data_IF_618195810412
#
_entry.id   IF_618195810412
#
_cell.length_a   1.000
_cell.length_b   1.000
_cell.length_c   1.000
_cell.angle_alpha   90.00
_cell.angle_beta   90.00
_cell.angle_gamma   90.00
#
_symmetry.space_group_name_H-M   'P 1'
#
loop_
_entity.id
_entity.type
_entity.pdbx_description
1 polymer ?
#
# COMPACT_ATOMS: atom_id res chain seq x y z
N UNK A 1 27.47 30.94 -7.08
CA UNK A 1 27.80 29.93 -6.19
C UNK A 1 27.65 31.07 -5.11
N UNK A 2 28.21 32.00 -4.94
CA UNK A 2 28.66 32.63 -3.36
C UNK A 2 27.53 32.57 -2.60
N UNK A 3 26.34 32.88 -3.21
CA UNK A 3 25.39 32.97 -2.60
C UNK A 3 24.57 31.68 -1.41
N UNK A 4 24.93 30.50 -2.20
CA UNK A 4 24.58 29.39 -2.11
C UNK A 4 26.07 28.64 -0.81
N UNK A 5 26.99 29.07 -1.29
CA UNK A 5 28.08 28.52 -0.35
C UNK A 5 27.90 29.32 1.28
N UNK A 6 27.58 30.73 0.73
CA UNK A 6 27.31 31.42 2.56
C UNK A 6 26.20 30.84 3.34
N UNK A 7 24.95 30.50 2.42
CA UNK A 7 23.94 30.39 2.84
C UNK A 7 23.83 28.64 3.63
N UNK A 8 24.76 27.86 2.92
CA UNK A 8 24.93 26.18 3.59
C UNK A 8 25.79 26.98 4.61
N UNK A 9 26.96 27.94 4.79
CA UNK A 9 27.83 28.27 6.11
C UNK A 9 27.04 28.56 7.29
N UNK A 10 26.03 29.28 6.88
CA UNK A 10 25.31 30.11 8.15
C UNK A 10 24.61 28.76 8.99
N UNK A 11 24.01 28.04 8.29
CA UNK A 11 22.80 26.68 8.32
C UNK A 11 24.34 25.87 9.11
N UNK A 12 25.27 25.33 8.61
CA UNK A 12 25.91 24.32 9.16
C UNK A 12 26.50 25.13 10.45
N UNK A 13 26.97 26.38 10.99
CA UNK A 13 27.34 26.91 11.95
C UNK A 13 26.21 26.86 12.89
N UNK A 14 25.20 27.60 12.90
CA UNK A 14 23.89 26.77 13.79
C UNK A 14 23.73 25.77 14.06
N UNK A 15 24.01 24.46 13.28
CA UNK A 15 24.25 23.38 13.75
C UNK A 15 25.33 22.51 14.68
N UNK A 16 26.76 23.43 14.41
CA UNK A 16 27.50 22.99 15.51
C UNK A 16 27.40 24.16 16.87
N UNK A 17 27.01 25.54 16.68
CA UNK A 17 26.61 25.95 17.69
C UNK A 17 26.04 26.04 18.71
N UNK A 18 24.42 25.06 17.97
CA UNK A 18 23.05 25.59 18.99
C UNK A 18 23.21 24.18 20.15
N UNK A 19 23.44 22.81 19.42
CA UNK A 19 23.62 21.94 20.71
C UNK A 19 24.91 22.01 21.67
N UNK A 20 25.71 22.42 21.64
CA UNK A 20 27.21 23.05 21.70
C UNK A 20 27.19 23.98 23.10
N UNK A 21 26.09 25.02 22.38
CA UNK A 21 25.91 25.99 24.00
C UNK A 21 24.27 25.57 24.22
N UNK A 22 23.95 24.50 24.16
CA UNK A 22 22.82 24.10 24.56
C UNK A 22 23.28 22.93 26.05
N UNK A 23 24.08 22.37 25.67
CA UNK A 23 24.88 21.51 26.76
C UNK A 23 25.72 22.35 28.08
N UNK A 24 26.42 23.47 27.08
CA UNK A 24 26.87 24.11 28.05
C UNK A 24 26.08 24.92 29.29
N UNK A 25 24.61 25.67 28.53
CA UNK A 25 23.52 25.98 29.25
C UNK A 25 23.18 24.93 30.41
N UNK A 26 22.71 23.92 30.27
CA UNK A 26 22.28 22.66 30.55
C UNK A 26 23.24 22.41 31.97
N UNK A 27 24.57 21.94 31.42
CA UNK A 27 25.71 21.54 32.29
C UNK A 27 26.05 22.86 33.49
N UNK A 28 26.07 24.39 33.35
CA UNK A 28 25.78 25.63 33.90
C UNK A 28 25.00 25.28 35.36
N UNK A 29 23.69 24.93 34.51
CA UNK A 29 22.34 24.78 35.71
C UNK A 29 22.67 23.58 36.41
N UNK A 30 23.22 22.64 36.00
CA UNK A 30 23.76 21.29 37.01
C UNK A 30 24.73 21.84 37.68
N UNK A 31 25.83 22.61 37.79
CA UNK A 31 26.62 22.67 38.69
C UNK A 31 25.99 23.75 39.50
N UNK A 32 25.19 24.42 38.98
CA UNK A 32 24.30 25.85 39.94
C UNK A 32 23.22 25.28 40.52
N UNK A 33 22.83 24.23 40.26
CA UNK A 33 21.41 23.30 41.35
C UNK A 33 21.13 23.41 42.53
N UNK A 34 22.94 22.85 42.74
CA UNK A 34 23.58 22.67 44.38
C UNK A 34 22.83 24.38 45.14
N UNK A 35 23.50 25.50 44.81
CA UNK A 35 23.57 26.61 45.31
C UNK A 35 22.46 27.76 45.24
N UNK A 36 21.81 27.39 43.65
CA UNK A 36 21.09 28.23 43.56
C UNK A 36 19.44 27.61 43.49
N UNK A 37 18.23 27.72 44.27
CA UNK A 37 17.27 27.60 44.37
C UNK A 37 16.36 27.55 42.44
N UNK A 38 16.80 28.75 42.10
CA UNK A 38 16.00 29.03 40.68
C UNK A 38 16.99 27.77 39.53
N UNK A 39 17.76 27.60 39.39
CA UNK A 39 18.26 26.45 38.85
C UNK A 39 17.85 25.10 38.81
N UNK A 40 17.48 24.64 40.19
CA UNK A 40 16.88 23.24 40.72
C UNK A 40 15.26 23.59 39.69
N UNK A 41 15.01 24.69 39.98
CA UNK A 41 13.67 24.99 39.33
C UNK A 41 13.28 24.82 38.29
N UNK A 42 14.46 25.24 37.07
CA UNK A 42 14.32 25.13 35.68
C UNK A 42 14.38 23.58 35.50
N UNK A 43 15.19 23.17 36.38
CA UNK A 43 15.34 21.87 35.46
C UNK A 43 14.27 20.61 35.84
N UNK A 44 14.08 21.06 37.05
CA UNK A 44 12.57 20.40 37.60
C UNK A 44 11.69 20.75 36.76
N UNK A 45 11.39 21.53 36.91
CA UNK A 45 9.55 22.31 36.18
C UNK A 45 9.71 22.73 34.84
N UNK A 46 10.79 22.63 33.92
CA UNK A 46 11.10 23.18 32.71
C UNK A 46 11.69 21.80 31.71
N UNK A 47 13.16 21.94 32.53
CA UNK A 47 14.01 20.84 31.57
C UNK A 47 13.25 19.16 31.43
N UNK A 48 13.05 19.18 33.15
CA UNK A 48 13.26 17.28 32.89
C UNK A 48 12.07 16.61 32.39
N UNK A 49 10.48 17.86 32.56
CA UNK A 49 9.36 17.26 31.51
C UNK A 49 9.43 17.40 30.18
N UNK A 50 10.26 18.65 29.82
CA UNK A 50 10.54 18.46 28.06
C UNK A 50 11.29 17.10 27.54
N UNK A 51 12.63 17.12 28.79
CA UNK A 51 13.41 16.19 28.12
C UNK A 51 12.39 14.54 28.26
N UNK A 52 11.64 13.99 29.47
CA UNK A 52 10.82 13.37 29.02
C UNK A 52 9.96 12.72 28.11
N UNK A 53 9.60 14.09 27.17
CA UNK A 53 8.58 14.10 25.99
C UNK A 53 9.52 13.65 24.68
N UNK A 54 10.25 14.16 24.46
CA UNK A 54 11.70 13.88 23.97
C UNK A 54 12.26 12.55 24.27
N UNK A 55 12.55 12.11 24.99
CA UNK A 55 13.13 10.46 25.39
C UNK A 55 12.02 9.43 24.95
N UNK A 56 10.66 10.32 25.17
CA UNK A 56 9.68 8.95 24.97
C UNK A 56 9.29 9.35 23.09
N UNK A 57 9.06 10.01 22.51
CA UNK A 57 9.58 10.43 21.24
C UNK A 57 10.72 9.33 20.75
N UNK A 58 11.70 9.92 21.14
CA UNK A 58 13.29 8.69 20.51
C UNK A 58 12.93 7.39 20.60
N UNK A 59 12.66 6.93 21.82
CA UNK A 59 11.75 5.27 22.25
C UNK A 59 10.83 5.02 21.18
N UNK A 60 9.85 5.67 20.90
CA UNK A 60 8.65 5.58 19.83
C UNK A 60 9.12 5.39 18.49
N UNK A 61 10.39 6.26 18.06
CA UNK A 61 10.94 6.13 16.93
C UNK A 61 11.94 4.90 16.80
N UNK A 62 12.50 4.43 17.93
CA UNK A 62 13.74 3.18 17.74
C UNK A 62 12.61 1.96 17.88
N UNK A 63 11.68 2.31 18.44
CA UNK A 63 10.79 0.84 18.38
C UNK A 63 10.41 0.88 17.27
N UNK A 64 9.60 1.64 16.70
CA UNK A 64 9.28 1.62 15.45
C UNK A 64 10.04 1.82 14.09
N UNK A 65 11.43 1.58 14.37
CA UNK A 65 12.72 1.33 13.73
C UNK A 65 12.75 2.87 12.68
N UNK A 66 11.93 3.69 12.70
CA UNK A 66 12.33 4.96 11.83
C UNK A 66 13.52 6.01 12.01
N UNK A 67 14.42 5.62 13.14
CA UNK A 67 15.05 6.09 13.29
C UNK A 67 16.23 5.40 12.74
N UNK A 68 16.18 4.55 11.76
CA UNK A 68 16.87 3.93 11.03
C UNK A 68 16.91 4.37 9.71
N UNK A 69 15.77 5.37 9.70
CA UNK A 69 15.41 6.11 8.45
C UNK A 69 16.59 7.14 8.19
N UNK A 70 16.97 7.55 7.10
CA UNK A 70 17.87 8.63 6.86
C UNK A 70 16.85 10.18 6.72
N UNK A 71 15.81 10.07 6.12
CA UNK A 71 15.03 11.06 6.17
C UNK A 71 14.49 11.88 8.07
N UNK A 72 13.75 10.67 8.62
CA UNK A 72 14.41 10.81 9.91
C UNK A 72 15.12 11.32 10.91
N UNK A 73 15.92 10.72 10.45
CA UNK A 73 17.46 11.10 11.02
C UNK A 73 17.35 12.84 10.75
N UNK A 74 17.64 12.99 9.37
CA UNK A 74 17.64 14.73 9.31
C UNK A 74 17.18 15.76 9.86
N UNK A 75 15.71 14.86 9.91
CA UNK A 75 14.71 15.80 10.13
C UNK A 75 15.03 16.17 11.93
N UNK A 76 15.32 15.25 12.87
CA UNK A 76 16.04 14.97 13.91
C UNK A 76 17.28 15.76 14.46
N UNK A 77 17.71 15.87 13.63
CA UNK A 77 19.07 16.77 13.91
C UNK A 77 18.47 18.59 13.19
N UNK A 78 17.66 18.48 12.61
CA UNK A 78 16.87 20.21 12.38
C UNK A 78 15.92 20.28 13.57
N UNK A 79 15.28 19.39 14.35
CA UNK A 79 14.22 19.46 15.41
C UNK A 79 14.65 19.74 16.26
N UNK A 80 15.48 18.29 17.06
CA UNK A 80 16.25 18.78 18.37
C UNK A 80 16.59 20.09 19.01
N UNK A 81 17.93 20.62 18.23
CA UNK A 81 18.13 21.89 18.75
C UNK A 81 17.63 23.00 18.90
N UNK A 82 16.34 23.00 18.07
CA UNK A 82 15.75 24.03 18.02
C UNK A 82 14.55 24.18 19.21
N UNK A 83 14.19 22.62 19.53
CA UNK A 83 13.21 22.12 20.74
C UNK A 83 13.52 22.19 22.24
N UNK A 84 15.23 22.38 22.11
CA UNK A 84 15.90 22.18 23.34
C UNK A 84 15.69 23.74 23.76
N UNK A 85 16.35 24.55 22.74
CA UNK A 85 16.49 26.40 23.01
C UNK A 85 14.90 26.72 23.12
N UNK A 86 13.82 26.14 23.01
CA UNK A 86 12.62 26.81 22.88
C UNK A 86 12.10 26.45 24.01
N UNK A 87 12.15 25.53 25.20
CA UNK A 87 11.99 25.77 26.20
C UNK A 87 13.31 26.10 27.18
N UNK A 88 14.45 26.22 26.84
CA UNK A 88 15.51 27.00 27.78
C UNK A 88 15.38 28.72 27.51
N UNK A 89 15.31 29.19 26.54
CA UNK A 89 15.21 30.74 26.31
C UNK A 89 14.94 31.34 27.40
N UNK A 90 13.07 31.24 27.48
CA UNK A 90 12.10 32.10 27.78
C UNK A 90 12.69 31.65 29.31
N UNK A 91 13.10 30.62 30.17
CA UNK A 91 13.04 30.38 31.58
C UNK A 91 14.60 31.31 32.01
N UNK A 92 15.38 31.41 31.09
CA UNK A 92 16.57 32.06 31.32
C UNK A 92 16.34 33.26 31.12
N UNK A 93 15.71 33.94 29.92
CA UNK A 93 15.56 35.58 30.03
C UNK A 93 14.39 36.26 31.18
N UNK A 94 12.94 35.77 31.14
CA UNK A 94 12.33 36.08 31.75
C UNK A 94 12.26 35.70 33.14
N UNK A 95 12.94 34.54 33.01
CA UNK A 95 13.03 34.06 34.97
C UNK A 95 13.42 35.68 35.82
N UNK A 96 14.61 36.12 35.28
CA UNK A 96 15.47 36.49 35.80
C UNK A 96 14.60 38.17 36.10
N UNK A 97 13.45 38.95 35.48
CA UNK A 97 12.60 39.46 35.49
C UNK A 97 11.21 39.24 36.29
N UNK A 98 10.80 38.26 36.68
CA UNK A 98 9.33 37.82 36.81
C UNK A 98 9.48 37.59 38.37
N UNK A 99 8.87 38.50 39.38
CA UNK A 99 8.79 38.26 40.50
C UNK A 99 8.01 37.08 41.35
N UNK A 100 7.69 36.21 40.18
CA UNK A 100 6.90 34.95 40.28
C UNK A 100 6.99 33.82 38.79
N UNK A 101 7.68 32.66 39.05
CA UNK A 101 8.67 31.76 37.89
C UNK A 101 7.78 31.35 37.00
N UNK A 102 6.21 30.98 37.44
CA UNK A 102 5.64 30.13 37.23
C UNK A 102 4.98 30.80 35.67
N UNK A 103 4.56 31.99 34.87
CA UNK A 103 4.46 32.31 33.87
C UNK A 103 5.65 32.34 33.11
N UNK A 104 6.80 31.91 33.60
CA UNK A 104 8.11 31.91 32.51
C UNK A 104 8.23 30.84 32.22
N UNK A 105 7.15 29.21 32.87
CA UNK A 105 7.46 27.82 32.91
C UNK A 105 6.37 27.58 31.68
N UNK A 106 5.22 28.28 31.96
CA UNK A 106 3.86 27.74 31.55
C UNK A 106 4.77 28.29 29.81
N UNK A 107 4.81 29.95 29.75
CA UNK A 107 5.60 29.82 28.26
C UNK A 107 6.73 28.75 27.96
N UNK A 108 7.44 28.60 28.56
CA UNK A 108 8.44 27.83 27.68
C UNK A 108 7.81 26.19 27.59
N UNK A 109 6.53 26.10 28.45
CA UNK A 109 5.68 24.66 27.79
C UNK A 109 5.00 24.94 26.22
N UNK A 110 4.67 26.32 26.86
CA UNK A 110 3.33 26.53 25.45
C UNK A 110 4.93 26.98 24.14
N UNK A 111 5.84 27.58 24.17
CA UNK A 111 6.93 27.56 22.90
C UNK A 111 7.36 26.27 22.22
N UNK A 112 7.77 25.54 23.36
CA UNK A 112 7.81 24.06 23.50
C UNK A 112 6.88 23.04 22.49
N UNK A 113 5.47 23.25 23.04
CA UNK A 113 4.49 22.64 22.03
C UNK A 113 4.06 22.93 20.90
N UNK A 114 4.03 24.78 21.29
CA UNK A 114 4.27 25.50 19.34
C UNK A 114 5.34 25.12 18.09
N UNK A 115 6.52 24.97 19.20
CA UNK A 115 7.77 24.45 17.89
C UNK A 115 7.41 22.44 17.77
N UNK A 116 6.66 21.99 18.66
CA UNK A 116 6.55 20.60 18.53
C UNK A 116 5.34 20.30 17.47
N UNK A 117 4.22 20.93 17.44
CA UNK A 117 3.03 21.18 16.97
C UNK A 117 2.79 20.65 15.16
N UNK A 118 3.92 21.47 14.45
CA UNK A 118 3.42 21.44 13.24
C UNK A 118 4.53 20.15 12.73
N UNK A 119 4.89 19.51 13.00
CA UNK A 119 5.44 18.71 12.94
C UNK A 119 5.37 17.57 13.25
N UNK A 120 4.56 17.12 14.26
CA UNK A 120 3.63 15.50 14.79
C UNK A 120 2.21 15.19 13.43
N UNK A 121 1.76 15.81 13.07
CA UNK A 121 0.74 15.43 12.29
C UNK A 121 2.08 14.43 11.50
N UNK A 122 2.76 14.64 10.76
CA UNK A 122 3.34 13.99 9.89
C UNK A 122 4.59 13.06 10.55
N UNK A 123 4.79 13.42 11.37
CA UNK A 123 5.53 12.31 11.99
C UNK A 123 4.46 11.10 12.75
N UNK A 124 3.26 11.78 12.81
CA UNK A 124 1.90 10.76 13.75
C UNK A 124 1.91 9.70 12.63
N UNK A 125 1.89 10.35 11.51
CA UNK A 125 1.21 9.38 9.97
C UNK A 125 2.26 8.40 10.02
N UNK A 126 3.73 8.87 10.30
CA UNK A 126 4.96 7.80 9.81
C UNK A 126 4.73 7.19 10.99
N UNK A 127 4.67 7.29 12.09
CA UNK A 127 4.92 6.24 13.49
C UNK A 127 3.27 5.60 13.25
N UNK A 128 2.62 5.79 12.74
CA UNK A 128 1.12 4.75 12.47
C UNK A 128 0.92 3.91 11.55
N UNK A 129 1.33 4.33 9.72
CA UNK A 129 1.83 3.26 9.30
C UNK A 129 2.91 2.13 9.54
N UNK A 130 3.82 2.87 10.24
CA UNK A 130 5.29 2.05 10.54
C UNK A 130 4.50 0.89 11.07
N UNK A 131 3.95 0.97 12.66
CA UNK A 131 3.52 0.56 13.32
C UNK A 131 2.27 -0.43 12.47
N UNK A 132 1.28 -0.08 12.18
CA UNK A 132 0.64 -0.85 11.38
C UNK A 132 1.36 -1.79 10.50
N UNK A 133 2.73 -1.35 9.69
CA UNK A 133 3.02 -2.07 8.85
C UNK A 133 4.13 -3.48 9.66
N UNK A 134 4.36 -3.06 10.88
CA UNK A 134 5.17 -4.35 11.70
C UNK A 134 4.18 -5.15 12.48
N UNK A 135 2.61 -4.56 12.63
CA UNK A 135 1.82 -5.45 13.14
C UNK A 135 1.82 -6.26 12.06
N UNK A 136 1.60 -6.42 10.74
CA UNK A 136 0.94 -7.19 9.65
C UNK A 136 2.07 -7.99 9.27
N UNK A 137 3.20 -7.45 9.73
CA UNK A 137 4.18 -8.29 8.97
C UNK A 137 4.24 -9.49 10.21
N UNK A 138 4.08 -9.09 11.63
CA UNK A 138 4.06 -10.23 12.80
C UNK A 138 2.74 -10.89 12.30
N UNK A 139 1.84 -10.89 12.37
CA UNK A 139 0.84 -11.46 11.61
C UNK A 139 0.75 -12.49 10.59
N UNK A 140 1.38 -12.03 9.81
CA UNK A 140 1.68 -12.97 7.79
C UNK A 140 3.02 -14.07 8.67
N UNK A 141 3.86 -13.56 9.60
CA UNK A 141 4.60 -14.68 10.20
C UNK A 141 4.13 -15.88 11.06
N UNK A 142 2.88 -15.03 11.66
CA UNK A 142 2.17 -16.49 12.36
C UNK A 142 1.62 -17.39 11.43
N UNK A 143 0.90 -16.51 10.49
CA UNK A 143 -0.22 -17.06 9.85
C UNK A 143 0.75 -18.49 8.43
N UNK A 144 2.20 -17.67 8.31
CA UNK A 144 3.34 -18.66 7.87
C UNK A 144 3.49 -19.91 9.00
N UNK A 145 3.93 -19.28 10.49
CA UNK A 145 4.15 -20.29 11.16
C UNK A 145 3.07 -21.38 11.40
N UNK A 146 1.77 -21.54 10.97
CA UNK A 146 0.05 -22.14 11.58
C UNK A 146 -0.32 -21.79 12.74
N UNK A 147 0.03 -20.64 12.93
CA UNK A 147 0.17 -20.15 14.62
C UNK A 147 -1.38 -19.51 14.14
N UNK A 148 -2.60 -20.02 14.07
CA UNK A 148 -3.70 -19.49 13.70
C UNK A 148 -4.89 -18.78 14.90
N UNK A 149 -4.49 -19.02 16.03
CA UNK A 149 -5.39 -18.93 17.34
C UNK A 149 -5.15 -17.53 17.65
N UNK A 150 -4.53 -16.80 17.26
CA UNK A 150 -4.02 -15.22 17.57
C UNK A 150 -5.10 -14.68 16.19
N UNK A 151 -5.43 -15.28 15.34
CA UNK A 151 -6.12 -15.07 14.06
C UNK A 151 -7.66 -14.57 14.47
N UNK A 152 -8.08 -15.26 15.18
CA UNK A 152 -9.66 -15.14 16.00
C UNK A 152 -9.93 -14.50 16.81
N UNK A 153 -9.04 -13.64 17.56
CA UNK A 153 -8.33 -12.31 18.31
C UNK A 153 -8.46 -11.61 17.67
N UNK A 154 -8.27 -11.41 16.34
CA UNK A 154 -8.05 -9.78 15.81
C UNK A 154 -9.51 -9.60 14.64
N UNK A 155 -10.06 -8.32 15.46
CA UNK A 155 -11.33 -7.64 14.92
C UNK A 155 -10.87 -6.40 14.12
N UNK A 156 -9.82 -6.08 13.66
CA UNK A 156 -9.17 -5.06 12.45
C UNK A 156 -9.87 -5.96 11.46
N UNK A 157 -10.39 -5.29 10.40
CA UNK A 157 -10.78 -5.93 9.21
C UNK A 157 -9.80 -5.23 8.15
N UNK A 158 -9.45 -3.96 8.36
CA UNK A 158 -8.29 -3.88 7.76
C UNK A 158 -7.33 -4.36 7.51
N UNK A 159 -6.68 -4.66 8.72
CA UNK A 159 -5.65 -5.47 9.04
C UNK A 159 -5.48 -6.74 8.44
N UNK A 160 -6.66 -7.47 8.94
CA UNK A 160 -6.77 -8.92 8.22
C UNK A 160 -6.73 -8.52 6.24
N UNK A 161 -7.68 -7.72 6.01
CA UNK A 161 -7.43 -7.45 4.45
C UNK A 161 -6.08 -7.19 3.81
N UNK A 162 -5.36 -6.28 4.58
CA UNK A 162 -4.03 -6.14 4.16
C UNK A 162 -2.87 -7.31 4.52
N UNK A 163 -3.09 -8.05 5.62
CA UNK A 163 -2.52 -9.21 5.54
C UNK A 163 -2.93 -10.38 4.75
N UNK A 164 -3.80 -10.61 4.09
CA UNK A 164 -4.15 -11.32 3.30
C UNK A 164 -3.71 -10.89 1.62
N UNK A 165 -3.49 -9.64 1.45
CA UNK A 165 -2.88 -9.25 0.72
C UNK A 165 -1.38 -9.30 0.22
N UNK A 166 -0.88 -9.14 1.59
CA UNK A 166 0.69 -9.64 1.99
C UNK A 166 0.65 -11.27 1.50
N UNK A 167 -0.16 -11.98 2.26
CA UNK A 167 0.09 -13.17 1.98
C UNK A 167 -0.13 -14.21 0.72
N UNK A 168 -1.07 -13.46 0.14
CA UNK A 168 -0.73 -14.25 -1.14
C UNK A 168 0.41 -13.62 -2.18
N UNK A 169 1.14 -12.48 -1.98
CA UNK A 169 2.50 -11.84 -2.69
C UNK A 169 3.63 -13.05 -2.60
N UNK A 170 3.55 -13.36 -0.81
CA UNK A 170 4.49 -14.53 0.05
C UNK A 170 4.48 -15.46 -0.80
N UNK A 171 6.10 -16.21 -0.43
CA UNK A 171 6.42 -17.57 -0.72
C UNK A 171 5.90 -18.74 0.58
N UNK A 172 5.62 -19.53 0.24
CA UNK A 172 5.50 -20.67 1.52
C UNK A 172 4.36 -20.67 2.32
N UNK A 173 2.88 -19.63 2.19
CA UNK A 173 1.81 -20.03 2.75
C UNK A 173 1.40 -21.34 2.13
N UNK A 174 0.76 -22.02 3.62
CA UNK A 174 -0.12 -23.08 3.24
C UNK A 174 -1.11 -22.97 2.98
N UNK A 175 -1.96 -23.87 2.07
CA UNK A 175 -3.66 -23.77 1.77
C UNK A 175 -4.53 -23.60 2.66
N UNK A 176 -4.23 -24.40 3.55
CA UNK A 176 -4.72 -24.48 5.31
C UNK A 176 -5.19 -23.03 5.46
N UNK A 177 -3.13 -22.59 5.91
CA UNK A 177 -3.45 -20.92 6.50
C UNK A 177 -4.22 -20.01 5.54
N UNK A 178 -3.92 -19.94 3.83
CA UNK A 178 -4.82 -19.53 3.47
C UNK A 178 -6.18 -19.02 3.53
N UNK A 179 -6.80 -20.24 3.37
CA UNK A 179 -8.05 -20.43 3.58
C UNK A 179 -8.35 -19.91 5.14
N UNK A 180 -7.74 -20.27 6.49
CA UNK A 180 -7.86 -19.94 7.62
C UNK A 180 -8.12 -18.26 7.20
N UNK A 181 -7.28 -17.19 6.87
CA UNK A 181 -7.32 -16.01 6.83
C UNK A 181 -8.02 -15.50 6.22
N UNK A 182 -8.39 -16.32 4.69
CA UNK A 182 -9.55 -15.69 3.71
C UNK A 182 -11.26 -15.88 4.23
N UNK A 183 -11.30 -17.15 5.23
CA UNK A 183 -12.72 -17.13 5.96
C UNK A 183 -12.60 -15.84 7.15
N UNK A 184 -11.37 -15.08 7.60
CA UNK A 184 -11.68 -14.41 8.16
C UNK A 184 -11.98 -12.62 7.52
N UNK A 185 -11.70 -12.78 6.30
CA UNK A 185 -12.24 -11.44 5.45
C UNK A 185 -13.46 -11.51 5.48
N UNK A 186 -14.44 -10.08 5.14
CA UNK A 186 -15.31 -10.55 4.33
C UNK A 186 -15.64 -10.75 2.90
N UNK A 187 -15.01 -10.21 2.06
CA UNK A 187 -14.43 -10.62 0.67
C UNK A 187 -13.11 -10.68 0.33
N UNK A 188 -12.32 -11.09 -0.56
CA UNK A 188 -11.11 -11.35 -1.03
C UNK A 188 -10.86 -10.37 -2.06
N UNK A 189 -12.34 -10.05 -3.01
CA UNK A 189 -12.43 -9.32 -3.69
C UNK A 189 -12.84 -7.35 -3.71
N UNK A 190 -12.97 -7.38 -2.26
CA UNK A 190 -12.90 -5.90 -2.03
C UNK A 190 -11.87 -5.31 -0.79
N UNK A 191 -11.53 -4.26 -0.96
CA UNK A 191 -10.85 -4.13 -0.10
C UNK A 191 -11.96 -2.75 0.59
N UNK A 192 -12.05 -2.43 1.53
CA UNK A 192 -12.79 -1.27 2.44
C UNK A 192 -11.75 -0.12 2.19
N UNK A 193 -12.50 0.86 1.39
CA UNK A 193 -12.09 1.96 0.66
C UNK A 193 -13.03 3.14 0.47
N UNK A 194 -12.58 4.87 1.24
CA UNK A 194 -13.49 5.67 1.02
C UNK A 194 -13.90 6.12 0.24
N UNK A 195 -13.06 5.70 -1.13
CA UNK A 195 -13.11 6.63 -2.65
C UNK A 195 -13.49 5.84 -3.13
N UNK A 196 -13.76 4.42 -3.34
CA UNK A 196 -14.64 3.86 -4.11
C UNK A 196 -13.63 3.24 -5.38
N UNK A 197 -12.20 3.47 -5.09
CA UNK A 197 -11.41 2.69 -6.12
C UNK A 197 -10.45 1.04 -5.65
N UNK A 198 -10.60 0.17 -6.00
CA UNK A 198 -10.20 -0.83 -6.14
C UNK A 198 -8.64 -0.93 -6.45
N UNK A 199 -7.91 -0.79 -5.41
CA UNK A 199 -6.43 -0.97 -5.40
C UNK A 199 -6.19 -1.73 -4.74
N UNK A 200 -5.64 -3.02 -5.39
CA UNK A 200 -4.51 -4.07 -4.25
C UNK A 200 -5.79 -4.99 -3.61
N UNK A 201 -6.88 -5.54 -4.16
CA UNK A 201 -7.72 -6.37 -3.59
C UNK A 201 -6.82 -7.96 -3.39
N UNK A 202 -7.20 -8.67 -2.37
CA UNK A 202 -6.16 -9.89 -2.46
C UNK A 202 -6.31 -10.68 -3.90
N UNK A 203 -7.63 -10.66 -4.37
CA UNK A 203 -8.06 -11.43 -5.56
C UNK A 203 -6.83 -11.33 -6.77
N UNK A 204 -6.70 -9.39 -7.17
CA UNK A 204 -5.90 -8.96 -8.28
C UNK A 204 -4.48 -8.98 -7.53
N UNK A 205 -3.99 -9.05 -6.63
CA UNK A 205 -2.93 -9.40 -5.86
C UNK A 205 -2.25 -10.79 -6.13
N UNK A 206 -3.35 -11.67 -5.44
CA UNK A 206 -2.95 -12.89 -6.05
C UNK A 206 -2.60 -13.73 -7.27
N UNK A 207 -3.03 -12.94 -8.72
CA UNK A 207 -3.52 -13.40 -9.96
C UNK A 207 -2.27 -12.20 -10.17
N UNK A 208 -2.12 -11.30 -9.92
CA UNK A 208 -0.44 -10.60 -10.48
C UNK A 208 1.01 -11.47 -10.15
N UNK A 209 0.68 -12.05 -8.43
CA UNK A 209 1.69 -12.88 -8.25
C UNK A 209 1.75 -13.92 -8.73
N UNK A 210 0.68 -14.72 -9.15
CA UNK A 210 1.19 -16.00 -9.85
C UNK A 210 0.68 -16.82 -8.66
N UNK A 211 -0.19 -16.61 -7.73
CA UNK A 211 -0.81 -17.40 -6.63
C UNK A 211 -1.59 -18.09 -7.05
N UNK A 212 -1.56 -19.16 -8.03
CA UNK A 212 -2.69 -20.32 -8.63
C UNK A 212 -3.20 -21.10 -7.28
N UNK A 213 -2.90 -20.77 -5.81
CA UNK A 213 -3.46 -21.51 -5.18
C UNK A 213 -4.64 -21.09 -4.16
N UNK A 214 -4.22 -19.56 -4.15
CA UNK A 214 -4.89 -18.14 -3.93
C UNK A 214 -6.11 -18.31 -4.41
N UNK A 215 -5.99 -18.14 -5.82
CA UNK A 215 -7.21 -17.84 -6.96
C UNK A 215 -7.77 -18.83 -7.22
N UNK A 216 -7.20 -20.63 -6.76
CA UNK A 216 -8.49 -21.29 -6.55
C UNK A 216 -9.26 -21.01 -5.71
N UNK A 217 -8.83 -20.64 -4.47
CA UNK A 217 -9.77 -20.65 -3.15
C UNK A 217 -10.47 -19.28 -3.32
N UNK A 218 -10.11 -18.38 -3.88
CA UNK A 218 -11.39 -17.45 -4.06
C UNK A 218 -12.78 -17.39 -5.40
N UNK A 219 -11.65 -18.24 -6.07
CA UNK A 219 -12.75 -18.87 -7.24
C UNK A 219 -13.64 -19.08 -6.56
N UNK A 220 -13.69 -20.17 -5.67
CA UNK A 220 -14.59 -20.79 -5.17
C UNK A 220 -15.96 -19.74 -4.71
N UNK A 221 -15.63 -18.63 -3.94
CA UNK A 221 -16.88 -17.83 -3.65
C UNK A 221 -17.24 -16.73 -5.36
N UNK A 222 -17.11 -17.31 -6.32
CA UNK A 222 -17.59 -16.94 -7.25
C UNK A 222 -18.38 -17.73 -7.88
N UNK A 223 -18.78 -18.72 -7.32
CA UNK A 223 -19.46 -20.09 -7.97
C UNK A 223 -21.10 -19.50 -6.93
N UNK A 224 -22.08 -20.22 -8.05
CA UNK A 224 -23.34 -20.27 -7.59
C UNK A 224 -24.11 -18.80 -7.67
N UNK A 225 -25.16 -18.77 -7.23
CA UNK A 225 -26.35 -18.03 -7.46
C UNK A 225 -26.74 -17.02 -6.46
N UNK A 226 -25.90 -16.41 -5.03
CA UNK A 226 -26.03 -15.74 -3.91
C UNK A 226 -25.31 -14.24 -4.75
N UNK A 227 -26.33 -13.67 -3.68
CA UNK A 227 -26.11 -11.81 -3.74
C UNK A 227 -24.36 -11.70 -3.39
N UNK A 228 -23.88 -12.34 -2.78
CA UNK A 228 -22.09 -12.09 -2.51
C UNK A 228 -21.03 -12.63 -4.04
N UNK A 229 -21.96 -14.09 -3.96
CA UNK A 229 -21.10 -14.30 -5.30
C UNK A 229 -21.37 -13.08 -6.34
N UNK A 230 -22.59 -12.70 -7.06
CA UNK A 230 -23.30 -11.86 -7.71
C UNK A 230 -22.24 -10.61 -7.98
N UNK A 231 -21.95 -10.06 -6.58
CA UNK A 231 -21.60 -8.98 -6.46
C UNK A 231 -19.52 -9.34 -6.31
N UNK A 232 -19.28 -9.84 -6.26
CA UNK A 232 -17.86 -10.50 -6.29
C UNK A 232 -17.37 -10.91 -8.24
N UNK A 233 -18.14 -11.43 -8.48
CA UNK A 233 -18.43 -11.70 -10.06
C UNK A 233 -18.52 -9.88 -10.82
N UNK A 234 -19.20 -9.11 -10.18
CA UNK A 234 -19.32 -7.88 -10.77
C UNK A 234 -17.90 -6.97 -10.61
N UNK A 235 -17.19 -7.41 -9.38
CA UNK A 235 -15.80 -6.77 -9.25
C UNK A 235 -15.00 -7.14 -10.12
N UNK A 236 -14.76 -8.18 -10.15
CA UNK A 236 -14.00 -9.15 -11.30
C UNK A 236 -14.23 -8.89 -12.64
N UNK A 237 -15.48 -8.67 -13.10
CA UNK A 237 -15.69 -7.83 -14.74
C UNK A 237 -15.39 -6.48 -14.78
N UNK A 238 -15.41 -5.88 -13.86
CA UNK A 238 -15.10 -4.39 -13.62
C UNK A 238 -13.79 -4.36 -13.64
N UNK A 239 -13.07 -5.17 -13.35
CA UNK A 239 -11.17 -5.41 -13.36
C UNK A 239 -11.08 -6.64 -14.16
N UNK A 240 -11.08 -6.41 -15.50
CA UNK A 240 -10.73 -8.11 -15.99
C UNK A 240 -9.29 -8.74 -15.79
N UNK A 241 -8.93 -9.73 -15.42
CA UNK A 241 -7.40 -9.69 -14.85
C UNK A 241 -6.95 -10.13 -16.00
N UNK A 242 -8.08 -10.60 -17.53
CA UNK A 242 -7.19 -11.50 -18.42
C UNK A 242 -7.21 -10.20 -19.80
N UNK A 243 -7.33 -8.95 -19.46
CA UNK A 243 -7.26 -7.65 -20.35
C UNK A 243 -6.10 -7.27 -20.38
N UNK A 244 -5.11 -7.84 -19.11
CA UNK A 244 -3.70 -7.09 -18.65
C UNK A 244 -2.65 -8.64 -19.10
N UNK A 245 -2.20 -8.85 -20.22
CA UNK A 245 -1.20 -9.96 -20.48
C UNK A 245 0.30 -9.57 -19.84
N UNK A 246 0.20 -11.37 -19.20
CA UNK A 246 2.08 -11.18 -18.60
C UNK A 246 3.16 -10.54 -20.38
N UNK A 247 3.51 -9.94 -20.02
CA UNK A 247 4.69 -9.37 -21.34
C UNK A 247 6.09 -9.27 -20.66
N UNK A 248 6.95 -10.53 -21.35
CA UNK A 248 8.12 -10.78 -20.74
C UNK A 248 8.91 -10.20 -20.28
N UNK A 249 8.87 -8.81 -20.18
CA UNK A 249 9.79 -7.63 -19.98
C UNK A 249 9.35 -7.64 -18.06
N UNK A 250 8.31 -7.32 -17.92
CA UNK A 250 7.70 -7.28 -16.48
C UNK A 250 7.13 -8.60 -15.71
N UNK A 251 7.30 -9.64 -16.01
CA UNK A 251 7.10 -10.81 -15.56
C UNK A 251 8.53 -12.16 -15.17
N UNK A 252 8.88 -12.53 -14.07
CA UNK A 252 9.61 -13.72 -14.62
C UNK A 252 9.48 -14.65 -15.80
N UNK A 253 10.27 -15.90 -16.00
CA UNK A 253 10.40 -16.65 -16.97
C UNK A 253 9.37 -18.40 -16.21
N UNK A 254 8.56 -17.93 -16.96
CA UNK A 254 7.55 -19.10 -16.50
C UNK A 254 6.03 -18.74 -15.95
N UNK A 255 5.86 -17.55 -15.89
CA UNK A 255 4.96 -16.84 -15.34
C UNK A 255 3.75 -17.27 -16.32
N UNK A 256 3.96 -17.32 -17.44
CA UNK A 256 3.14 -17.54 -19.04
C UNK A 256 2.34 -18.91 -18.35
N UNK A 257 3.03 -20.05 -17.69
CA UNK A 257 2.36 -20.59 -17.70
C UNK A 257 1.02 -20.93 -16.64
N UNK A 258 1.59 -20.40 -15.28
CA UNK A 258 1.04 -20.11 -14.43
C UNK A 258 -0.29 -18.90 -14.75
N UNK A 259 -0.33 -18.25 -15.66
CA UNK A 259 -1.11 -16.92 -16.25
C UNK A 259 -2.15 -18.23 -16.52
N UNK A 260 -1.89 -19.18 -17.69
CA UNK A 260 -3.04 -19.91 -18.09
C UNK A 260 -3.83 -20.66 -17.45
N UNK A 261 -3.10 -21.73 -15.98
CA UNK A 261 -3.49 -21.95 -14.98
C UNK A 261 -4.27 -20.88 -14.47
N UNK A 262 -3.91 -20.04 -13.90
CA UNK A 262 -5.21 -19.27 -13.42
C UNK A 262 -6.31 -18.67 -14.26
N UNK A 263 -5.92 -18.50 -15.41
CA UNK A 263 -7.22 -18.19 -16.31
C UNK A 263 -8.15 -19.06 -16.77
N UNK A 264 -8.08 -20.08 -16.44
CA UNK A 264 -8.42 -21.07 -17.00
C UNK A 264 -9.18 -21.43 -15.66
N UNK A 265 -9.01 -21.80 -14.31
CA UNK A 265 -9.91 -21.78 -13.25
C UNK A 265 -10.73 -20.57 -13.27
N UNK A 266 -10.34 -19.22 -13.46
CA UNK A 266 -11.13 -18.19 -13.55
C UNK A 266 -12.54 -18.28 -14.57
N UNK A 267 -12.21 -18.93 -15.96
CA UNK A 267 -12.81 -19.19 -16.89
C UNK A 267 -13.90 -20.56 -17.39
N UNK A 268 -13.41 -21.24 -15.91
CA UNK A 268 -14.55 -22.33 -16.12
C UNK A 268 -15.56 -21.72 -14.89
N UNK A 269 -15.30 -20.35 -14.14
CA UNK A 269 -16.57 -20.47 -13.22
C UNK A 269 -16.88 -18.23 -14.12
N UNK A 270 -16.51 -17.86 -14.82
CA UNK A 270 -16.61 -16.61 -15.49
C UNK A 270 -15.99 -16.83 -16.87
N UNK A 271 -17.34 -17.50 -17.75
CA UNK A 271 -16.53 -17.71 -18.97
C UNK A 271 -17.07 -16.23 -19.97
N UNK A 272 -17.43 -15.30 -19.19
CA UNK A 272 -17.83 -13.70 -20.02
C UNK A 272 -16.42 -12.83 -19.57
N UNK A 273 -15.68 -13.25 -19.06
CA UNK A 273 -14.26 -12.62 -18.86
C UNK A 273 -13.60 -12.72 -20.66
N UNK A 274 -13.61 -13.28 -21.36
CA UNK A 274 -13.32 -13.42 -22.43
C UNK A 274 -14.15 -12.49 -23.48
N UNK A 275 -13.85 -10.96 -22.95
CA UNK A 275 -14.45 -9.87 -23.45
C UNK A 275 -13.35 -9.43 -25.13
N UNK A 276 -13.78 -9.07 -26.01
CA UNK A 276 -13.34 -7.96 -26.87
C UNK A 276 -12.15 -7.43 -26.51
N UNK A 277 -11.97 -6.39 -25.20
CA UNK A 277 -11.11 -5.82 -25.26
C UNK A 277 -9.38 -7.07 -24.34
N UNK A 278 -9.92 -8.38 -23.74
CA UNK A 278 -9.05 -9.29 -23.77
C UNK A 278 -8.63 -10.13 -24.91
N UNK A 279 -9.42 -10.15 -25.73
CA UNK A 279 -8.89 -10.73 -26.89
C UNK A 279 -7.91 -9.25 -28.03
N UNK A 280 -8.33 -8.75 -28.15
CA UNK A 280 -7.25 -7.20 -28.82
C UNK A 280 -5.90 -7.30 -28.02
N UNK A 281 -5.86 -7.18 -26.64
CA UNK A 281 -4.51 -7.51 -26.31
C UNK A 281 -3.42 -8.49 -26.61
N UNK A 282 -4.06 -10.06 -27.11
CA UNK A 282 -3.49 -10.68 -27.37
C UNK A 282 -3.34 -10.54 -29.21
N UNK A 283 -4.24 -9.87 -29.41
CA UNK A 283 -3.80 -9.55 -31.18
C UNK A 283 -3.32 -8.43 -31.22
N UNK A 284 -2.54 -7.60 -30.45
CA UNK A 284 -1.95 -6.69 -30.93
C UNK A 284 -0.10 -7.32 -30.25
N UNK A 285 -0.35 -7.89 -29.31
CA UNK A 285 0.78 -8.48 -29.20
C UNK A 285 1.24 -9.59 -29.57
N UNK A 286 0.48 -9.79 -31.07
CA UNK A 286 0.70 -11.18 -31.84
C UNK A 286 0.98 -12.58 -31.28
N UNK A 287 0.21 -12.71 -29.96
CA UNK A 287 0.46 -13.48 -28.93
C UNK A 287 -0.63 -14.73 -29.43
N UNK A 288 -0.03 -15.63 -30.33
CA UNK A 288 -0.77 -16.86 -30.85
C UNK A 288 -1.00 -17.94 -29.71
N UNK A 289 -0.34 -18.05 -28.81
CA UNK A 289 -0.91 -18.82 -27.89
C UNK A 289 -1.76 -18.57 -26.62
N UNK A 290 -2.06 -17.10 -26.35
CA UNK A 290 -2.99 -16.98 -25.82
C UNK A 290 -4.08 -17.28 -26.73
N UNK A 291 -4.08 -16.33 -27.94
CA UNK A 291 -5.16 -15.95 -28.43
C UNK A 291 -5.78 -17.94 -28.36
N UNK A 292 -4.94 -19.17 -28.97
CA UNK A 292 -5.12 -20.07 -29.32
C UNK A 292 -5.86 -20.92 -28.37
N UNK A 293 -5.05 -20.44 -26.60
CA UNK A 293 -5.81 -20.43 -25.78
C UNK A 293 -7.31 -20.05 -25.25
N UNK A 294 -7.61 -18.52 -25.53
CA UNK A 294 -9.00 -18.09 -25.39
C UNK A 294 -9.53 -18.45 -26.22
N UNK A 295 -9.84 -19.03 -27.49
CA UNK A 295 -10.56 -19.55 -28.47
C UNK A 295 -11.26 -21.39 -28.09
N UNK A 296 -10.28 -21.65 -27.92
CA UNK A 296 -10.38 -22.69 -27.12
C UNK A 296 -11.82 -22.58 -26.19
N UNK A 297 -11.88 -21.68 -25.79
CA UNK A 297 -12.91 -21.76 -24.15
C UNK A 297 -14.32 -20.61 -24.84
N UNK A 298 -13.84 -19.94 -25.65
CA UNK A 298 -14.96 -19.01 -26.27
C UNK A 298 -14.41 -17.79 -26.70
N UNK A 299 -15.00 -18.48 -28.48
CA UNK A 299 -14.94 -17.51 -29.80
C UNK A 299 -14.91 -15.76 -28.93
N UNK A 300 -14.83 -15.33 -29.68
CA UNK A 300 -14.42 -14.01 -29.76
C UNK A 300 -15.34 -13.27 -30.49
N UNK A 301 -16.74 -12.23 -30.02
CA UNK A 301 -17.56 -11.61 -30.26
C UNK A 301 -17.61 -10.94 -31.76
N UNK A 302 -16.52 -10.13 -31.83
CA UNK A 302 -16.26 -9.34 -32.69
C UNK A 302 -16.06 -10.06 -34.01
N UNK A 303 -16.25 -9.61 -34.74
CA UNK A 303 -16.31 -10.04 -36.57
C UNK A 303 -14.29 -10.29 -36.92
N UNK A 304 -14.12 -9.23 -36.78
CA UNK A 304 -13.00 -8.52 -36.88
C UNK A 304 -12.04 -9.67 -36.20
N UNK A 305 -12.08 -9.79 -34.54
CA UNK A 305 -10.75 -10.52 -34.25
C UNK A 305 -11.05 -12.00 -34.27
N UNK A 306 -12.13 -12.70 -34.70
CA UNK A 306 -12.17 -13.98 -35.79
C UNK A 306 -10.92 -13.78 -36.34
N UNK A 307 -11.38 -12.98 -37.62
CA UNK A 307 -10.78 -13.20 -38.71
C UNK A 307 -8.95 -12.98 -38.60
N UNK A 308 -8.59 -12.39 -37.16
CA UNK A 308 -7.76 -12.23 -36.70
C UNK A 308 -7.20 -13.25 -36.46
N UNK A 309 -7.68 -13.96 -35.06
CA UNK A 309 -7.32 -15.04 -34.99
C UNK A 309 -6.88 -16.25 -35.98
N UNK A 310 -7.50 -16.39 -37.10
CA UNK A 310 -7.28 -16.75 -38.32
C UNK A 310 -6.48 -16.53 -39.30
N UNK A 311 -6.42 -15.36 -39.36
CA UNK A 311 -4.47 -14.87 -40.20
C UNK A 311 -3.66 -15.55 -39.42
N UNK A 312 -3.62 -15.35 -37.61
CA UNK A 312 -2.76 -15.11 -36.63
C UNK A 312 -2.22 -16.16 -36.68
N UNK A 313 -3.27 -17.53 -36.99
CA UNK A 313 -2.96 -18.79 -36.64
C UNK A 313 -2.92 -19.32 -38.20
N UNK A 314 -2.59 -18.80 -38.87
CA UNK A 314 -2.10 -19.09 -40.68
C UNK A 314 -3.20 -19.75 -41.25
N UNK A 315 -4.65 -20.19 -40.80
CA UNK A 315 -6.12 -21.06 -40.91
C UNK A 315 -6.44 -19.90 -41.95
N UNK A 316 -6.14 -19.08 -43.30
CA UNK A 316 -6.74 -18.48 -44.38
C UNK A 316 -8.02 -18.69 -44.93
N UNK A 317 -8.63 -19.80 -44.78
CA UNK A 317 -9.46 -20.38 -45.76
C UNK A 317 -10.91 -20.69 -45.06
N UNK A 318 -11.00 -20.09 -43.62
CA UNK A 318 -11.88 -19.68 -42.82
C UNK A 318 -12.87 -18.93 -42.69
N UNK A 319 -12.11 -17.58 -42.91
CA UNK A 319 -12.28 -15.96 -42.47
C UNK A 319 -13.29 -15.61 -43.79
N UNK A 320 -13.13 -16.39 -44.71
CA UNK A 320 -14.28 -16.10 -45.47
C UNK A 320 -15.35 -16.92 -46.54
N UNK A 321 -16.26 -17.28 -45.46
CA UNK A 321 -17.47 -17.67 -45.86
C UNK A 321 -18.84 -17.65 -44.69
N UNK A 322 -19.45 -16.18 -45.06
CA UNK A 322 -20.71 -16.72 -44.38
C UNK A 322 -21.46 -17.44 -45.62
N UNK A 323 -22.00 -18.61 -44.75
CA UNK A 323 -23.14 -19.40 -45.64
C UNK A 323 -23.89 -19.01 -46.88
N UNK A 324 -24.10 -18.99 -47.77
CA UNK A 324 -25.29 -18.30 -48.55
C UNK A 324 -25.74 -19.51 -49.89
N UNK A 325 -26.89 -20.11 -47.98
CA UNK A 325 -28.10 -21.22 -48.52
C UNK A 325 -29.04 -20.54 -47.71
N UNK A 326 -30.09 -20.72 -47.88
CA UNK A 326 -30.93 -20.72 -49.00
C UNK A 326 -32.23 -20.09 -49.46
N UNK A 327 -32.30 -19.47 -50.41
CA UNK A 327 -33.58 -18.95 -50.91
C UNK A 327 -33.99 -18.64 -52.30
N UNK A 328 -33.44 -20.02 -53.30
CA UNK A 328 -34.11 -20.37 -54.82
C UNK A 328 -35.54 -21.13 -54.56
N UNK A 329 -36.30 -19.37 -54.30
CA UNK A 329 -37.61 -19.57 -54.59
C UNK A 329 -38.11 -19.25 -55.65
N UNK A 330 -38.48 -19.70 -56.64
CA UNK A 330 -38.68 -19.52 -57.80
C UNK A 330 -39.76 -19.00 -58.00
N UNK A 331 -40.47 -17.61 -58.46
CA UNK A 331 -41.10 -16.70 -58.79
C UNK A 331 -41.03 -16.23 -60.06
N UNK A 332 -41.60 -16.80 -60.76
CA UNK A 332 -42.21 -16.52 -62.27
C UNK A 332 -43.22 -15.20 -62.00
N UNK A 333 -42.86 -14.26 -62.65
CA UNK A 333 -43.61 -12.96 -62.73
C UNK A 333 -43.76 -12.74 -64.56
N UNK A 334 -45.23 -13.08 -64.60
CA UNK A 334 -45.77 -12.62 -66.04
C UNK A 334 -45.20 -11.13 -66.59
N UNK A 335 -44.49 -10.66 -67.15
CA UNK A 335 -45.47 -9.37 -67.77
C UNK A 335 -46.79 -9.88 -69.04
N UNK A 336 -47.34 -9.20 -69.12
CA UNK A 336 -49.01 -9.09 -69.85
C UNK A 336 -49.45 -7.44 -70.18
N UNK A 337 -49.31 -6.67 -71.13
CA UNK A 337 -49.22 -5.52 -71.59
C UNK A 337 -48.76 -4.24 -71.71
#
# INVERSE_FOLDING_TARGET
MDYINRWLGSELLMFCILPWGYAAAVASLLILMFSKKRSRQILLWVLLPQWAVVVLLLLTLQYTQLLSQTGTVWMLMLLLPILSWAGLLPALLLGTWLRKPWPAWLLCHIVFIGVLCPVMPELWRAISHQWQQQNIAQLLRQVQAGDLDQLESIHDNSMLEQTLVQAVKAPGISEKNLRALTARVASPFSVSREDGYFVNAPFFAAFESGNITAVRIFSEQLTGDSQQAQANRTIVRQQNPLEYLPTPHFKPEGFRQTFFEMADVLLRVMPDLLTDEAYSGAIQLQDKETLAFFWQRREAQNPLYRAYYFLLQGQTKSAACPDKTDAAGAGTISLSE
#
